data_IF_641720072797
#
_entry.id   IF_641720072797
#
_cell.length_a   1.000
_cell.length_b   1.000
_cell.length_c   1.000
_cell.angle_alpha   90.00
_cell.angle_beta   90.00
_cell.angle_gamma   90.00
#
_symmetry.space_group_name_H-M   'P 1'
#
loop_
_entity.id
_entity.type
_entity.pdbx_description
1 polymer ?
#
# COMPACT_ATOMS: atom_id res chain seq x y z
N UNK A 1 0.26 29.30 -7.81
CA UNK A 1 1.14 27.85 -7.91
C UNK A 1 0.47 26.47 -9.42
N UNK A 2 1.38 25.65 -9.42
CA UNK A 2 1.37 24.93 -10.25
C UNK A 2 0.04 23.62 -9.48
N UNK A 3 -1.16 22.86 -10.24
CA UNK A 3 -1.52 22.18 -9.45
C UNK A 3 -1.41 20.76 -9.62
N UNK A 4 -0.94 19.88 -8.80
CA UNK A 4 -0.92 18.17 -9.77
C UNK A 4 -2.15 18.20 -10.42
N UNK A 5 -1.49 17.17 -11.67
CA UNK A 5 -2.61 16.48 -12.45
C UNK A 5 -3.23 14.89 -12.28
N UNK A 6 -2.25 14.51 -11.07
CA UNK A 6 -2.43 12.90 -10.67
C UNK A 6 -2.31 13.09 -8.95
N UNK A 7 -2.94 12.35 -8.77
CA UNK A 7 -2.84 12.45 -7.07
C UNK A 7 -2.82 11.01 -6.76
N UNK A 8 -1.25 10.33 -6.13
CA UNK A 8 -1.77 8.64 -5.35
C UNK A 8 -1.31 8.64 -4.20
N UNK A 9 -1.84 7.86 -3.45
CA UNK A 9 -1.58 7.54 -1.89
C UNK A 9 -1.07 6.27 -1.59
N UNK A 10 -0.18 6.24 -0.56
CA UNK A 10 0.17 4.77 0.12
C UNK A 10 -1.30 4.87 0.62
N UNK A 11 -1.13 3.57 1.13
CA UNK A 11 -2.71 2.72 2.20
C UNK A 11 -2.27 2.73 3.17
N UNK A 12 -1.74 1.72 3.86
CA UNK A 12 -1.05 1.90 5.03
C UNK A 12 -0.69 2.38 6.12
N UNK A 13 -1.32 2.99 7.12
CA UNK A 13 -0.75 4.16 8.13
C UNK A 13 -0.84 5.80 7.06
N UNK A 14 -1.09 5.85 6.18
CA UNK A 14 -1.43 6.72 5.10
C UNK A 14 -3.22 6.87 4.88
N UNK A 15 -4.03 6.22 3.90
CA UNK A 15 -5.07 6.42 3.71
C UNK A 15 -5.93 5.57 4.94
N UNK A 16 -5.23 4.65 5.59
CA UNK A 16 -6.02 4.01 6.78
C UNK A 16 -5.12 3.46 8.44
N UNK A 17 -5.65 3.90 9.40
CA UNK A 17 -4.28 3.71 10.48
C UNK A 17 -4.70 1.71 10.58
N UNK A 18 -4.19 1.34 9.86
CA UNK A 18 -3.57 0.13 9.95
C UNK A 18 -2.29 0.00 9.29
N UNK A 19 -1.92 -1.30 9.50
CA UNK A 19 -0.60 -2.18 8.42
C UNK A 19 -1.59 -3.67 7.99
N UNK A 20 -1.48 -4.01 6.75
CA UNK A 20 -2.47 -4.32 5.96
C UNK A 20 -1.93 -5.85 5.93
N UNK A 21 -0.33 -5.59 6.03
CA UNK A 21 0.29 -7.30 6.27
C UNK A 21 0.14 -7.76 7.47
N UNK A 22 0.51 -6.83 8.74
CA UNK A 22 0.25 -7.22 9.83
C UNK A 22 -1.20 -7.84 10.21
N UNK A 23 -2.29 -7.36 9.78
CA UNK A 23 -3.80 -7.49 10.02
C UNK A 23 -3.64 -8.35 9.19
N UNK A 24 -3.76 -8.63 8.27
CA UNK A 24 -3.79 -10.09 7.46
C UNK A 24 -3.30 -10.98 8.05
N UNK A 25 -2.29 -11.29 8.68
CA UNK A 25 -1.97 -12.74 9.37
C UNK A 25 -2.62 -12.60 10.60
N UNK A 26 -3.21 -11.91 11.29
CA UNK A 26 -4.16 -11.54 12.72
C UNK A 26 -5.31 -12.07 11.99
N UNK A 27 -6.11 -11.73 11.09
CA UNK A 27 -6.89 -12.18 10.22
C UNK A 27 -6.92 -13.81 9.85
N UNK A 28 -5.63 -14.10 9.45
CA UNK A 28 -6.17 -15.05 8.66
C UNK A 28 -6.04 -16.50 10.27
N UNK A 29 -5.00 -15.82 11.52
CA UNK A 29 -5.20 -17.16 12.59
C UNK A 29 -6.39 -17.10 13.25
N UNK A 30 -6.83 -15.71 13.49
CA UNK A 30 -8.62 -15.63 13.85
C UNK A 30 -9.56 -16.26 12.89
N UNK A 31 -9.56 -16.39 12.03
CA UNK A 31 -10.49 -17.40 11.20
C UNK A 31 -9.78 -18.89 10.89
N UNK A 32 -8.93 -19.44 11.57
CA UNK A 32 -8.48 -20.14 10.86
C UNK A 32 -7.77 -20.85 9.98
N UNK A 33 -7.27 -19.94 9.35
CA UNK A 33 -6.30 -20.10 7.65
C UNK A 33 -5.14 -20.66 7.85
N UNK A 34 -4.69 -19.71 9.31
CA UNK A 34 -3.01 -19.87 9.60
C UNK A 34 -3.34 -20.50 11.06
N UNK A 35 -1.78 -21.45 11.98
CA UNK A 35 -1.82 -21.69 12.81
C UNK A 35 -1.33 -20.23 13.64
N UNK A 36 -1.54 -20.03 14.80
CA UNK A 36 -0.92 -18.91 15.63
C UNK A 36 0.30 -18.68 16.03
N UNK A 37 1.21 -19.57 15.40
CA UNK A 37 2.78 -19.65 15.49
C UNK A 37 3.32 -18.96 14.11
N UNK A 38 2.35 -18.68 12.80
CA UNK A 38 2.64 -17.62 12.19
C UNK A 38 2.77 -16.21 12.73
N UNK A 39 1.95 -15.71 14.23
CA UNK A 39 2.09 -14.27 14.36
C UNK A 39 3.57 -13.87 14.79
N UNK A 40 4.41 -15.22 15.84
CA UNK A 40 5.11 -15.15 15.88
C UNK A 40 6.99 -15.05 14.97
N UNK A 41 5.99 -15.90 13.51
CA UNK A 41 7.23 -15.78 12.37
C UNK A 41 7.03 -14.91 11.66
N UNK A 42 5.77 -13.71 11.50
CA UNK A 42 5.88 -12.06 11.06
C UNK A 42 6.81 -11.43 11.69
N UNK A 43 6.65 -11.38 13.37
CA UNK A 43 7.36 -10.42 14.04
C UNK A 43 9.07 -10.88 13.32
N UNK A 44 9.31 -12.10 13.54
CA UNK A 44 10.66 -12.17 13.28
C UNK A 44 11.14 -11.55 11.52
N UNK A 45 10.47 -11.71 10.91
CA UNK A 45 10.49 -11.15 9.39
C UNK A 45 11.07 -9.78 9.39
N UNK A 46 9.69 -9.32 10.44
CA UNK A 46 9.49 -7.58 10.43
C UNK A 46 11.26 -7.60 11.34
N UNK A 47 11.57 -8.12 12.24
CA UNK A 47 13.08 -8.33 12.74
C UNK A 47 14.59 -8.31 11.95
N UNK A 48 13.67 -8.96 10.59
CA UNK A 48 15.21 -9.35 9.87
C UNK A 48 14.82 -8.23 8.76
N UNK A 49 13.60 -7.84 8.23
CA UNK A 49 13.61 -6.32 7.52
C UNK A 49 14.38 -5.43 8.38
N UNK A 50 14.23 -4.88 9.52
CA UNK A 50 15.14 -3.57 10.19
C UNK A 50 16.15 -4.15 10.33
N UNK A 51 16.55 -5.11 10.43
CA UNK A 51 18.20 -5.86 10.22
C UNK A 51 18.64 -5.42 9.19
N UNK A 52 18.15 -5.60 7.75
CA UNK A 52 18.19 -5.56 6.66
C UNK A 52 18.68 -6.90 6.22
N UNK A 53 18.72 -7.95 6.96
CA UNK A 53 18.89 -9.43 6.41
C UNK A 53 17.83 -10.21 6.18
N UNK A 54 16.42 -9.82 5.89
CA UNK A 54 15.48 -10.33 5.22
C UNK A 54 15.48 -11.59 3.75
N UNK A 55 15.00 -12.55 3.84
CA UNK A 55 15.57 -13.05 2.56
C UNK A 55 13.89 -13.06 2.17
N UNK A 56 14.03 -12.10 0.96
CA UNK A 56 13.17 -11.61 0.68
C UNK A 56 11.97 -12.71 -0.45
N UNK A 57 12.39 -13.62 -0.74
CA UNK A 57 11.87 -15.60 -1.41
C UNK A 57 11.60 -15.78 -0.42
N UNK A 58 11.98 -16.15 1.28
CA UNK A 58 11.48 -16.49 1.72
C UNK A 58 10.08 -15.71 2.40
N UNK A 59 10.69 -14.62 2.71
CA UNK A 59 9.31 -13.98 3.07
C UNK A 59 8.24 -13.72 2.18
N UNK A 60 8.53 -13.33 1.42
CA UNK A 60 7.06 -13.75 0.08
C UNK A 60 6.29 -14.87 0.33
N UNK A 61 6.58 -15.91 0.54
CA UNK A 61 6.56 -17.38 0.60
C UNK A 61 6.16 -17.59 1.95
N UNK A 62 6.23 -16.98 2.75
CA UNK A 62 5.49 -16.51 3.78
C UNK A 62 4.61 -15.78 4.09
N UNK A 63 4.53 -14.45 3.68
CA UNK A 63 3.37 -13.40 3.76
C UNK A 63 2.08 -14.22 2.98
N UNK A 64 2.58 -14.86 2.08
CA UNK A 64 1.20 -14.87 1.05
C UNK A 64 1.07 -16.55 1.25
N UNK A 65 1.26 -17.47 1.82
CA UNK A 65 0.80 -18.63 2.51
C UNK A 65 -0.18 -19.04 1.76
N UNK A 66 -1.35 -18.15 2.54
CA UNK A 66 -3.01 -18.54 2.73
C UNK A 66 -3.16 -18.53 1.31
N UNK A 67 -2.61 -17.88 0.47
CA UNK A 67 -3.27 -17.38 -1.45
C UNK A 67 -2.64 -18.60 -1.72
N UNK A 68 -1.67 -19.49 -1.74
CA UNK A 68 -1.01 -20.56 -2.55
C UNK A 68 -1.83 -21.32 -2.67
N UNK A 69 -2.38 -21.98 -4.18
CA UNK A 69 -3.49 -22.66 -4.71
C UNK A 69 -4.67 -22.38 -4.66
N UNK A 70 -5.08 -20.99 -4.50
CA UNK A 70 -6.47 -20.71 -4.46
C UNK A 70 -6.64 -19.45 -5.84
N UNK A 71 -7.72 -19.66 -6.41
CA UNK A 71 -8.24 -18.45 -7.37
C UNK A 71 -8.10 -17.07 -6.97
N UNK A 72 -8.53 -16.02 -7.46
CA UNK A 72 -9.08 -14.85 -7.33
C UNK A 72 -10.44 -14.83 -7.02
N UNK A 73 -10.97 -15.81 -7.36
CA UNK A 73 -12.70 -15.92 -6.88
C UNK A 73 -12.60 -16.00 -5.59
N UNK A 74 -12.06 -17.30 -4.88
CA UNK A 74 -11.62 -17.77 -3.35
C UNK A 74 -11.11 -16.87 -2.76
N UNK A 75 -10.34 -16.17 -3.47
CA UNK A 75 -9.74 -15.30 -2.40
C UNK A 75 -10.41 -13.92 -2.19
N UNK A 76 -11.27 -13.02 -2.85
CA UNK A 76 -11.68 -12.06 -2.80
C UNK A 76 -12.79 -11.64 -1.91
N UNK A 77 -13.94 -13.00 -1.48
CA UNK A 77 -14.34 -12.89 -0.17
C UNK A 77 -13.69 -12.67 1.10
N UNK A 78 -12.29 -13.29 0.79
CA UNK A 78 -11.48 -13.57 2.35
C UNK A 78 -11.04 -11.47 2.48
N UNK A 79 -10.72 -11.58 1.29
CA UNK A 79 -9.48 -9.77 1.38
C UNK A 79 -11.11 -8.91 1.37
N UNK A 80 -12.81 -9.07 1.26
CA UNK A 80 -13.44 -8.43 1.84
C UNK A 80 -13.63 -8.74 2.96
N UNK A 81 -13.62 -9.82 3.58
CA UNK A 81 -13.86 -9.81 5.20
C UNK A 81 -13.24 -9.10 5.46
N UNK A 82 -11.31 -9.39 5.86
CA UNK A 82 -10.30 -8.81 6.22
C UNK A 82 -10.62 -6.90 5.95
N UNK A 83 -11.42 -6.55 5.40
CA UNK A 83 -11.47 -5.14 4.97
C UNK A 83 -12.90 -4.74 6.06
N UNK A 84 -13.85 -5.32 5.76
CA UNK A 84 -14.90 -4.90 6.96
C UNK A 84 -14.44 -5.07 8.41
N UNK A 85 -13.50 -6.20 8.84
CA UNK A 85 -13.17 -5.99 9.97
C UNK A 85 -12.18 -5.59 10.77
N UNK A 86 -10.94 -5.23 10.34
CA UNK A 86 -9.76 -5.11 10.16
C UNK A 86 -9.01 -3.37 9.40
N UNK A 87 -10.18 -2.92 8.53
CA UNK A 87 -9.79 -1.99 7.73
C UNK A 87 -10.32 -0.56 7.41
N UNK A 88 -11.84 -1.27 7.34
CA UNK A 88 -12.69 0.29 7.42
C UNK A 88 -13.01 0.85 8.44
N UNK A 89 -12.97 0.32 9.95
CA UNK A 89 -13.51 1.13 11.36
C UNK A 89 -11.93 2.17 10.52
N UNK A 90 -10.95 1.60 10.34
CA UNK A 90 -9.51 2.77 10.65
C UNK A 90 -9.12 3.82 9.38
N UNK A 91 -10.25 3.39 7.89
CA UNK A 91 -9.98 4.37 7.27
C UNK A 91 -10.26 6.08 7.79
N UNK A 92 -9.00 7.05 7.63
CA UNK A 92 -8.93 8.48 8.34
C UNK A 92 -9.95 9.11 7.45
N UNK A 93 -10.69 9.99 8.06
CA UNK A 93 -11.86 10.84 7.82
C UNK A 93 -11.03 11.81 6.47
N UNK A 94 -10.06 12.32 7.13
CA UNK A 94 -9.46 13.73 6.34
C UNK A 94 -8.97 12.83 5.04
N UNK A 95 -8.42 11.76 4.74
CA UNK A 95 -8.11 10.95 3.75
C UNK A 95 -9.50 10.47 2.79
N UNK A 96 -10.70 9.67 3.35
CA UNK A 96 -11.62 10.12 2.76
C UNK A 96 -12.46 11.02 1.97
N UNK A 97 -12.23 12.18 2.88
CA UNK A 97 -13.08 13.78 2.17
C UNK A 97 -11.88 14.10 1.42
N UNK A 98 -10.43 13.93 1.44
CA UNK A 98 -9.62 14.55 0.53
C UNK A 98 -9.89 13.50 -0.86
N UNK A 99 -9.72 12.44 -0.78
CA UNK A 99 -9.85 11.20 -2.15
C UNK A 99 -10.85 11.65 -2.68
N UNK A 100 -12.23 12.01 -1.85
CA UNK A 100 -13.47 12.32 -2.51
C UNK A 100 -13.84 13.65 -3.38
N UNK A 101 -13.10 14.37 -2.58
CA UNK A 101 -13.02 16.06 -3.38
C UNK A 101 -12.35 15.78 -4.67
N UNK A 102 -10.91 14.98 -4.43
CA UNK A 102 -10.12 14.78 -5.61
C UNK A 102 -11.04 13.92 -6.85
N UNK A 103 -11.96 12.71 -6.52
CA UNK A 103 -12.77 12.17 -7.65
C UNK A 103 -13.95 12.86 -8.34
N UNK A 104 -14.39 13.82 -7.03
CA UNK A 104 -15.54 14.93 -7.91
C UNK A 104 -14.98 15.84 -8.45
N UNK A 105 -13.82 16.43 -8.48
CA UNK A 105 -13.36 17.42 -9.79
C UNK A 105 -12.58 16.54 -10.55
N UNK A 106 -13.08 15.19 -10.78
CA UNK A 106 -12.39 14.50 -11.67
C UNK A 106 -11.28 14.25 -12.17
N UNK A 107 -10.22 14.69 -11.00
CA UNK A 107 -8.72 14.02 -11.15
C UNK A 107 -8.26 12.35 -10.82
N UNK A 108 -7.25 11.96 -11.53
CA UNK A 108 -7.06 10.67 -11.81
C UNK A 108 -6.16 10.32 -10.33
N UNK A 109 -6.81 9.52 -9.65
CA UNK A 109 -6.74 9.08 -8.14
C UNK A 109 -6.15 7.25 -8.32
N UNK A 110 -4.97 7.05 -7.84
CA UNK A 110 -4.62 5.82 -7.42
C UNK A 110 -4.37 5.27 -6.23
N UNK A 111 -4.11 4.13 -5.88
CA UNK A 111 -3.46 3.79 -4.40
C UNK A 111 -1.62 3.11 -5.13
N UNK A 112 -0.86 3.55 -4.15
CA UNK A 112 0.47 2.92 -4.34
C UNK A 112 0.99 2.29 -3.01
N UNK A 113 0.99 0.92 -3.03
CA UNK A 113 1.39 0.52 -1.93
C UNK A 113 1.69 -0.84 -2.16
N UNK A 114 2.84 -1.00 -1.36
CA UNK A 114 3.67 -2.77 -0.92
C UNK A 114 2.24 -3.85 -0.29
N UNK A 115 1.64 -3.41 -0.18
CA UNK A 115 0.34 -4.18 0.25
C UNK A 115 -0.08 -5.05 -1.23
N UNK A 116 -0.41 -6.29 -1.04
CA UNK A 116 -0.76 -7.10 -2.51
C UNK A 116 -2.30 -6.36 -3.00
N UNK A 117 -2.57 -6.75 -4.20
CA UNK A 117 -3.80 -5.87 -4.94
C UNK A 117 -4.70 -6.76 -4.29
N UNK A 118 -4.56 -7.88 -3.88
CA UNK A 118 -5.95 -8.73 -3.48
C UNK A 118 -6.36 -7.94 -2.40
N UNK A 119 -5.52 -7.49 -1.30
CA UNK A 119 -5.57 -7.02 0.03
C UNK A 119 -6.28 -5.15 -0.12
N UNK A 120 -5.40 -4.95 -0.57
CA UNK A 120 -6.26 -3.28 -1.03
C UNK A 120 -6.70 -3.23 -2.28
N UNK A 121 -7.49 -3.82 -2.76
CA UNK A 121 -8.87 -3.56 -3.84
C UNK A 121 -9.79 -2.88 -2.78
N UNK A 122 -10.59 -3.57 -2.00
CA UNK A 122 -11.33 -3.51 -0.98
C UNK A 122 -11.78 -1.97 -0.66
N UNK A 123 -10.30 -1.56 -0.04
CA UNK A 123 -10.41 -0.19 0.40
C UNK A 123 -10.71 1.00 -1.17
N UNK A 124 -9.74 0.35 -2.19
CA UNK A 124 -10.25 1.50 -3.27
C UNK A 124 -11.38 1.54 -3.73
N UNK A 125 -12.15 -0.02 -3.62
CA UNK A 125 -13.24 0.50 -4.05
C UNK A 125 -14.43 0.86 -3.28
N UNK A 126 -14.00 0.91 -1.73
CA UNK A 126 -14.96 1.64 -0.62
C UNK A 126 -14.72 3.19 -0.90
N UNK A 127 -13.31 3.72 -1.42
CA UNK A 127 -13.21 5.33 -1.66
C UNK A 127 -13.53 5.71 -2.87
N UNK A 128 -13.56 4.57 -3.76
CA UNK A 128 -14.12 5.07 -5.33
C UNK A 128 -13.04 5.07 -6.14
N UNK A 129 -11.82 4.59 -5.47
CA UNK A 129 -10.45 4.74 -6.47
C UNK A 129 -10.19 3.05 -7.34
N UNK A 130 -10.21 3.63 -8.49
CA UNK A 130 -10.21 2.78 -10.26
C UNK A 130 -9.39 2.16 -9.90
N UNK A 131 -8.17 2.78 -9.51
CA UNK A 131 -6.42 2.27 -9.90
C UNK A 131 -5.57 1.89 -8.33
N UNK A 132 -5.34 0.66 -8.50
CA UNK A 132 -4.57 0.46 -7.42
C UNK A 132 -3.02 -0.40 -7.85
N UNK A 133 -2.03 0.56 -7.70
CA UNK A 133 -0.71 -0.28 -7.76
C UNK A 133 0.08 -0.61 -7.44
N UNK A 134 -0.60 -1.38 -6.58
CA UNK A 134 -0.04 -2.37 -5.70
C UNK A 134 0.75 -3.70 -5.75
N UNK A 135 1.56 -4.53 -4.77
CA UNK A 135 2.54 -5.92 -4.93
C UNK A 135 1.20 -6.84 -5.69
N UNK A 136 1.85 -7.34 -7.12
CA UNK A 136 0.70 -7.95 -7.77
C UNK A 136 1.35 -9.47 -7.53
N UNK A 137 0.09 -10.55 -7.41
CA UNK A 137 0.67 -11.66 -6.91
C UNK A 137 0.93 -12.46 -7.89
N UNK A 138 1.60 -13.25 -8.30
CA UNK A 138 1.95 -14.42 -9.45
C UNK A 138 0.89 -15.37 -9.72
N UNK A 139 0.32 -15.14 -10.78
CA UNK A 139 -0.89 -16.76 -10.97
C UNK A 139 -0.21 -17.55 -12.11
N UNK A 140 -0.12 -18.90 -11.39
CA UNK A 140 0.61 -19.89 -12.59
C UNK A 140 -1.29 -20.74 -12.58
N UNK A 141 -1.36 -21.12 -13.71
CA UNK A 141 -2.92 -21.88 -14.13
C UNK A 141 -4.08 -21.50 -13.56
N UNK A 142 -4.10 -19.81 -13.29
CA UNK A 142 -5.42 -19.35 -12.84
C UNK A 142 -5.19 -19.38 -10.99
N UNK A 143 -4.19 -20.10 -10.57
CA UNK A 143 -3.70 -20.04 -8.83
C UNK A 143 -2.61 -19.46 -8.81
N UNK A 144 -2.87 -19.04 -7.28
CA UNK A 144 -1.48 -18.07 -7.15
C UNK A 144 -0.36 -19.15 -6.58
N UNK A 145 1.14 -18.61 -6.37
CA UNK A 145 1.93 -19.21 -6.56
C UNK A 145 2.51 -19.34 -5.45
N UNK A 146 2.16 -17.98 -4.41
CA UNK A 146 3.25 -17.69 -3.25
C UNK A 146 4.32 -16.63 -3.50
N UNK A 147 4.26 -16.11 -5.14
CA UNK A 147 5.31 -15.27 -5.57
C UNK A 147 4.66 -13.99 -5.99
N UNK A 148 5.53 -12.90 -6.10
CA UNK A 148 4.99 -11.65 -7.04
C UNK A 148 5.58 -11.40 -8.70
N UNK A 149 4.78 -10.59 -9.27
CA UNK A 149 4.66 -10.75 -10.50
C UNK A 149 5.18 -9.33 -10.90
N UNK A 150 6.55 -8.43 -11.36
CA UNK A 150 7.00 -7.16 -11.67
C UNK A 150 7.85 -6.68 -10.41
N UNK A 151 7.69 -6.08 -10.31
CA UNK A 151 7.98 -4.46 -9.30
C UNK A 151 7.24 -5.12 -7.93
N UNK A 152 8.20 -5.10 -7.23
CA UNK A 152 7.26 -4.88 -5.49
C UNK A 152 7.37 -3.64 -5.07
N UNK A 153 5.88 -3.69 -4.93
CA UNK A 153 5.40 -2.00 -4.72
C UNK A 153 5.88 -1.47 -3.23
N UNK A 154 6.87 -1.22 -3.07
CA UNK A 154 8.01 -0.27 -2.09
C UNK A 154 9.31 0.01 -2.32
N UNK A 155 9.62 1.44 -1.90
CA UNK A 155 11.11 2.19 -2.39
C UNK A 155 11.16 2.13 -3.11
N UNK A 156 12.46 1.93 -4.22
CA UNK A 156 12.22 2.53 -5.46
C UNK A 156 11.57 1.69 -6.52
N UNK A 157 11.03 0.70 -6.19
CA UNK A 157 9.74 0.25 -6.43
C UNK A 157 8.50 1.11 -6.89
N UNK A 158 8.05 1.70 -6.14
CA UNK A 158 7.01 2.59 -6.07
C UNK A 158 7.31 3.84 -7.01
N UNK A 159 8.96 4.31 -7.30
CA UNK A 159 9.08 4.82 -7.84
C UNK A 159 8.60 4.42 -9.86
N UNK A 160 9.36 3.12 -10.27
CA UNK A 160 9.06 2.40 -11.37
C UNK A 160 7.75 2.29 -11.62
N UNK A 161 7.12 1.67 -10.80
CA UNK A 161 5.46 1.47 -11.33
C UNK A 161 5.06 2.99 -11.13
N UNK A 162 5.19 3.89 -10.56
CA UNK A 162 4.46 5.01 -10.88
C UNK A 162 5.02 5.93 -12.15
N UNK A 163 6.24 5.82 -12.85
CA UNK A 163 6.87 6.17 -14.24
C UNK A 163 6.58 5.41 -14.82
N UNK A 164 6.03 4.04 -15.05
CA UNK A 164 5.35 3.61 -16.08
C UNK A 164 4.08 3.66 -16.07
N UNK A 165 3.68 3.71 -15.10
CA UNK A 165 1.88 4.46 -15.24
C UNK A 165 2.06 5.46 -15.51
N UNK A 166 3.07 6.99 -15.76
CA UNK A 166 2.68 8.26 -15.99
C UNK A 166 2.99 8.25 -17.27
N UNK A 167 3.88 7.42 -18.26
CA UNK A 167 4.27 7.15 -19.30
C UNK A 167 3.22 6.23 -19.87
N UNK A 168 2.42 5.29 -19.71
CA UNK A 168 1.18 4.89 -20.29
C UNK A 168 0.18 6.01 -20.53
N UNK A 169 -0.09 7.48 -19.49
CA UNK A 169 -1.35 8.14 -19.74
C UNK A 169 -0.81 9.74 -20.18
N UNK A 170 0.74 9.64 -20.25
CA UNK A 170 1.36 11.12 -21.20
C UNK A 170 1.72 12.00 -19.91
N UNK A 171 2.03 11.56 -18.81
CA UNK A 171 2.18 12.56 -17.50
C UNK A 171 3.65 12.09 -17.12
N UNK A 172 4.27 13.05 -16.41
CA UNK A 172 5.82 12.86 -15.92
C UNK A 172 5.04 12.82 -13.91
N UNK A 173 6.56 12.31 -13.63
CA UNK A 173 6.07 12.27 -11.87
C UNK A 173 6.12 13.78 -11.77
N UNK A 174 6.67 14.84 -11.78
CA UNK A 174 6.92 16.13 -11.77
C UNK A 174 5.33 16.91 -11.79
N UNK A 175 4.33 15.79 -12.40
CA UNK A 175 2.82 16.52 -12.37
C UNK A 175 1.53 15.72 -11.14
N UNK A 176 2.43 14.53 -10.51
CA UNK A 176 2.11 13.72 -9.26
C UNK A 176 2.26 14.35 -8.21
N UNK A 177 1.09 14.41 -7.28
CA UNK A 177 0.98 14.46 -5.99
C UNK A 177 1.16 13.08 -5.45
N UNK A 178 2.15 12.99 -4.36
CA UNK A 178 2.50 11.94 -3.44
C UNK A 178 2.07 12.29 -2.27
N UNK A 179 0.79 11.40 -1.35
CA UNK A 179 0.93 11.43 0.18
C UNK A 179 1.22 10.14 0.73
N UNK A 180 1.99 10.14 1.51
CA UNK A 180 2.74 8.70 2.44
C UNK A 180 3.32 8.80 3.71
N UNK A 181 3.99 7.64 4.56
CA UNK A 181 3.86 8.11 5.87
C UNK A 181 5.56 7.68 6.12
N UNK A 182 5.92 6.77 5.41
CA UNK A 182 7.17 6.05 6.12
C UNK A 182 8.33 7.01 5.03
N UNK A 183 9.68 6.47 5.72
CA UNK A 183 10.74 6.26 4.85
C UNK A 183 11.16 5.37 4.01
N UNK A 184 9.99 4.51 3.78
CA UNK A 184 9.94 3.44 2.55
C UNK A 184 9.50 4.42 1.08
N UNK A 185 8.70 5.79 1.43
CA UNK A 185 8.28 6.46 0.34
C UNK A 185 9.09 7.83 -0.08
N UNK A 186 10.13 7.96 0.65
CA UNK A 186 11.30 8.53 0.12
C UNK A 186 11.91 8.62 -0.73
N UNK A 187 12.25 7.58 -1.92
CA UNK A 187 12.35 7.59 -3.28
C UNK A 187 11.10 8.29 -4.18
N UNK A 188 9.76 7.60 -4.05
CA UNK A 188 8.94 8.62 -4.30
C UNK A 188 8.50 10.01 -4.14
N UNK A 189 8.65 10.28 -2.96
CA UNK A 189 8.16 11.89 -2.29
C UNK A 189 9.43 12.64 -2.87
N UNK A 190 10.64 11.89 -3.36
CA UNK A 190 11.32 13.01 -3.84
C UNK A 190 11.67 13.12 -5.58
N UNK A 191 10.96 12.09 -6.01
CA UNK A 191 10.66 11.77 -7.63
C UNK A 191 9.46 12.90 -7.93
N UNK A 192 8.29 13.00 -7.29
CA UNK A 192 7.21 13.78 -7.20
C UNK A 192 7.02 15.30 -7.70
N UNK A 193 6.49 15.63 -8.16
CA UNK A 193 6.38 17.22 -8.22
C UNK A 193 5.81 18.21 -6.79
N UNK A 194 4.53 16.77 -5.96
CA UNK A 194 4.11 17.26 -5.14
C UNK A 194 3.96 16.50 -4.15
N UNK A 195 4.97 16.10 -3.12
CA UNK A 195 5.04 15.59 -2.10
C UNK A 195 4.51 16.05 -1.09
N UNK A 196 4.24 15.00 -0.14
CA UNK A 196 3.42 15.33 0.83
C UNK A 196 3.28 13.87 2.40
N UNK A 197 3.52 14.99 3.36
CA UNK A 197 3.86 13.67 4.63
C UNK A 197 2.82 13.58 5.09
N UNK A 198 2.28 12.35 5.57
CA UNK A 198 0.71 11.78 6.24
C UNK A 198 1.44 11.08 7.35
N UNK A 199 0.90 11.87 8.69
CA UNK A 199 1.39 10.87 9.94
C UNK A 199 2.37 10.41 10.22
N UNK A 200 3.62 11.58 9.61
CA UNK A 200 4.96 10.35 9.13
C UNK A 200 5.80 10.03 9.99
N UNK A 201 6.61 8.95 10.13
CA UNK A 201 7.22 7.87 10.93
C UNK A 201 8.51 9.12 11.04
N UNK A 202 8.71 8.91 12.77
CA UNK A 202 9.95 9.71 12.82
C UNK A 202 11.16 9.94 11.83
N UNK A 203 11.16 9.09 11.14
CA UNK A 203 12.67 9.61 10.20
C UNK A 203 11.95 10.08 9.08
N UNK A 204 11.30 9.88 8.35
CA UNK A 204 10.28 10.70 7.29
C UNK A 204 9.93 12.53 7.62
N UNK A 205 9.44 12.43 8.95
CA UNK A 205 9.31 13.79 9.44
C UNK A 205 10.37 14.56 9.56
N UNK A 206 11.65 13.96 10.24
CA UNK A 206 12.60 14.53 9.96
C UNK A 206 13.13 15.19 8.60
N UNK A 207 13.18 14.35 7.37
CA UNK A 207 13.49 14.15 6.08
C UNK A 207 12.45 16.01 5.67
N UNK A 208 11.18 15.39 6.02
CA UNK A 208 10.34 16.16 5.49
C UNK A 208 10.64 17.73 5.73
N UNK A 209 10.74 17.62 7.29
CA UNK A 209 11.41 19.15 7.75
C UNK A 209 12.75 19.63 7.00
N UNK A 210 13.46 18.60 6.42
CA UNK A 210 14.97 19.29 6.02
C UNK A 210 14.69 19.62 4.44
N UNK A 211 13.63 18.36 3.89
CA UNK A 211 13.12 19.29 2.54
C UNK A 211 11.77 20.05 2.28
N UNK A 212 11.35 20.83 3.05
CA UNK A 212 10.09 21.37 3.26
C UNK A 212 8.86 21.02 2.97
N UNK A 213 9.10 19.77 2.74
CA UNK A 213 7.65 19.00 2.45
C UNK A 213 6.35 18.96 3.35
N UNK A 214 4.98 19.59 2.91
CA UNK A 214 4.10 19.69 3.75
C UNK A 214 3.97 18.34 4.49
N UNK A 215 3.72 18.45 5.84
CA UNK A 215 3.28 17.28 6.97
C UNK A 215 1.90 17.46 7.00
N UNK A 216 1.28 16.43 7.04
CA UNK A 216 -0.34 16.78 7.29
C UNK A 216 -0.61 15.46 8.50
N UNK A 217 -1.14 16.02 9.38
CA UNK A 217 -1.81 15.29 10.31
C UNK A 217 -3.57 14.88 10.05
N UNK A 218 -3.48 13.61 10.28
CA UNK A 218 -4.96 12.68 9.78
C UNK A 218 -5.22 12.50 11.48
N UNK A 219 -6.50 12.32 11.71
CA UNK A 219 -6.78 11.78 13.18
C UNK A 219 -8.22 11.22 12.88
N UNK A 220 -8.06 9.55 14.24
CA UNK A 220 -9.21 8.90 14.06
C UNK A 220 -10.12 8.99 14.83
#
# INVERSE_FOLDING_TARGET
MKTPAVYFFDMDHTLINNDCDVSWKQFAVRHNLAPESDLAEADRYFDDYNAGTLDVEEFYLFQFREFIGKTPEEMRPLAELHFEEYVRPHIYPEARKLVGSLLDAGFPVAILTSTNSVVAQPLAECLGIREVLGTTLELADGRYTGRITGTYGAQEGKVEIAAAWAAGHGFALADFAYYGDSVNDVNILNAVGFPFAVNPAPELLKLAREKEWPVLGWTE
#
